data_IF_575753439995
#
_entry.id   IF_575753439995
#
_cell.length_a   1.000
_cell.length_b   1.000
_cell.length_c   1.000
_cell.angle_alpha   90.00
_cell.angle_beta   90.00
_cell.angle_gamma   90.00
#
_symmetry.space_group_name_H-M   'P 1'
#
loop_
_entity.id
_entity.type
_entity.pdbx_description
1 polymer ?
#
# COMPACT_ATOMS: atom_id res chain seq x y z
N UNK A 1 -16.90 36.04 -36.31
CA UNK A 1 -18.02 36.56 -35.89
C UNK A 1 -19.28 35.96 -36.38
N UNK A 2 -19.85 35.64 -35.68
CA UNK A 2 -21.14 34.39 -35.22
C UNK A 2 -21.30 33.92 -34.03
N UNK A 3 -22.20 34.62 -32.98
CA UNK A 3 -22.82 33.94 -32.19
C UNK A 3 -24.84 33.36 -33.20
N UNK A 4 -24.43 32.17 -32.73
CA UNK A 4 -25.88 31.86 -31.60
C UNK A 4 -26.40 30.86 -31.67
N UNK A 5 -26.66 30.02 -30.22
CA UNK A 5 -26.95 28.57 -30.66
C UNK A 5 -28.48 27.68 -30.43
N UNK A 6 -28.89 26.51 -30.53
CA UNK A 6 -30.05 25.70 -29.68
C UNK A 6 -29.99 25.33 -28.83
N UNK A 7 -31.52 25.15 -28.64
CA UNK A 7 -31.68 24.27 -27.34
C UNK A 7 -33.18 23.07 -27.71
N UNK A 8 -33.56 22.28 -26.56
CA UNK A 8 -33.77 22.13 -25.35
C UNK A 8 -34.33 20.87 -25.37
N UNK A 9 -35.18 20.68 -23.81
CA UNK A 9 -35.88 19.62 -23.04
C UNK A 9 -36.43 18.36 -24.46
N UNK A 10 -36.27 17.34 -23.88
CA UNK A 10 -36.55 16.25 -22.72
C UNK A 10 -38.04 14.88 -23.25
N UNK A 11 -38.54 14.58 -22.14
CA UNK A 11 -38.64 14.17 -21.01
C UNK A 11 -38.52 13.05 -20.59
N UNK A 12 -38.42 12.42 -19.70
CA UNK A 12 -39.89 11.15 -18.98
C UNK A 12 -39.55 9.42 -19.58
N UNK A 13 -39.14 8.64 -18.36
CA UNK A 13 -39.68 7.40 -19.25
C UNK A 13 -39.89 6.59 -17.30
N UNK A 14 -40.39 6.85 -16.50
CA UNK A 14 -40.99 5.68 -15.28
C UNK A 14 -41.30 4.39 -16.13
N UNK A 15 -40.79 3.54 -15.24
CA UNK A 15 -41.60 2.08 -15.44
C UNK A 15 -41.50 0.98 -14.33
N UNK A 16 -42.69 0.97 -13.48
CA UNK A 16 -42.82 0.08 -12.01
C UNK A 16 -42.85 -1.34 -12.80
N UNK A 17 -42.24 -2.13 -11.66
CA UNK A 17 -42.62 -3.56 -11.38
C UNK A 17 -44.68 -4.08 -10.94
N UNK A 18 -45.02 -5.08 -11.30
CA UNK A 18 -45.10 -5.59 -9.98
C UNK A 18 -45.42 -7.05 -10.57
N UNK A 19 -44.92 -7.85 -9.43
CA UNK A 19 -45.52 -9.00 -8.93
C UNK A 19 -45.44 -10.62 -10.11
N UNK A 20 -45.77 -11.89 -9.50
CA UNK A 20 -45.82 -11.89 -8.08
C UNK A 20 -45.89 -14.07 -7.81
N UNK A 21 -45.96 -14.44 -6.62
CA UNK A 21 -46.34 -15.44 -6.16
C UNK A 21 -45.69 -16.82 -6.19
N UNK A 22 -45.24 -17.23 -5.48
CA UNK A 22 -45.89 -18.59 -4.77
C UNK A 22 -44.95 -20.15 -4.70
N UNK A 23 -45.37 -20.96 -3.68
CA UNK A 23 -45.25 -22.17 -3.43
C UNK A 23 -43.47 -23.12 -3.19
N UNK A 24 -43.71 -23.78 -3.05
CA UNK A 24 -44.34 -24.25 -1.88
C UNK A 24 -43.32 -25.17 -0.57
N UNK A 25 -43.62 -25.36 0.57
CA UNK A 25 -42.82 -26.00 1.54
C UNK A 25 -43.73 -27.73 2.17
N UNK A 26 -42.65 -28.55 1.88
CA UNK A 26 -43.19 -29.46 3.19
C UNK A 26 -42.08 -29.92 4.18
N UNK A 27 -42.08 -30.38 5.46
CA UNK A 27 -41.61 -30.29 6.59
C UNK A 27 -41.29 -32.11 6.79
N UNK A 28 -40.45 -32.10 7.55
CA UNK A 28 -39.73 -33.45 8.45
C UNK A 28 -39.36 -34.92 7.68
N UNK A 29 -38.33 -35.70 8.27
CA UNK A 29 -37.62 -36.75 8.52
C UNK A 29 -36.24 -36.49 8.87
N UNK A 30 -35.57 -36.80 10.54
CA UNK A 30 -36.03 -36.83 11.31
C UNK A 30 -34.50 -36.61 12.16
N UNK A 31 -35.09 -35.88 13.02
CA UNK A 31 -34.69 -37.11 14.83
C UNK A 31 -33.36 -37.41 15.14
N UNK A 32 -32.90 -37.38 16.23
CA UNK A 32 -32.07 -37.99 17.33
C UNK A 32 -31.12 -38.02 16.72
N UNK A 33 -30.05 -37.21 17.23
CA UNK A 33 -28.54 -37.35 18.00
C UNK A 33 -28.80 -36.00 19.08
N UNK A 34 -28.36 -36.53 20.60
CA UNK A 34 -28.40 -35.98 21.43
C UNK A 34 -26.92 -34.79 20.89
N UNK A 35 -26.30 -33.71 21.43
CA UNK A 35 -27.00 -33.18 22.52
C UNK A 35 -25.36 -32.44 23.94
N UNK A 36 -24.65 -31.56 23.08
CA UNK A 36 -23.70 -31.23 23.73
C UNK A 36 -23.61 -29.45 23.79
N UNK A 37 -23.64 -29.34 25.15
CA UNK A 37 -23.74 -27.66 25.51
C UNK A 37 -23.06 -26.56 24.71
N UNK A 38 -23.82 -25.80 24.39
CA UNK A 38 -23.15 -24.25 23.51
C UNK A 38 -23.41 -23.39 25.07
N UNK A 39 -21.67 -23.69 25.96
CA UNK A 39 -21.93 -22.96 27.08
C UNK A 39 -20.44 -22.36 27.50
N UNK A 40 -19.44 -22.36 26.33
CA UNK A 40 -18.33 -21.84 26.49
C UNK A 40 -17.80 -20.48 26.00
N UNK A 41 -18.72 -19.60 24.97
CA UNK A 41 -18.54 -18.29 24.50
C UNK A 41 -18.58 -17.63 25.29
N UNK A 42 -19.45 -17.36 26.82
CA UNK A 42 -19.76 -15.95 27.47
C UNK A 42 -18.96 -15.53 28.43
N UNK A 43 -17.50 -16.09 28.85
CA UNK A 43 -17.36 -16.04 30.20
C UNK A 43 -15.59 -15.24 29.38
N UNK A 44 -15.41 -15.37 28.09
CA UNK A 44 -14.02 -14.02 27.60
C UNK A 44 -14.16 -13.51 27.49
N UNK A 45 -14.58 -12.08 28.06
CA UNK A 45 -14.37 -10.69 27.68
C UNK A 45 -14.07 -9.62 28.69
N UNK A 46 -13.26 -10.09 29.77
CA UNK A 46 -13.03 -9.64 31.17
C UNK A 46 -11.99 -9.42 31.98
N UNK A 47 -11.01 -10.30 32.17
CA UNK A 47 -10.14 -10.74 32.76
C UNK A 47 -8.69 -11.91 31.49
N UNK A 48 -8.32 -11.48 30.81
CA UNK A 48 -7.21 -11.93 30.21
C UNK A 48 -5.99 -10.78 29.64
N UNK A 49 -5.56 -9.88 30.88
CA UNK A 49 -4.47 -8.77 31.06
C UNK A 49 -3.31 -9.65 31.62
N UNK A 50 -3.08 -10.37 32.96
CA UNK A 50 -2.39 -10.61 33.51
C UNK A 50 -2.31 -12.54 34.25
N UNK A 51 -2.03 -13.23 33.08
CA UNK A 51 -1.36 -14.64 33.37
C UNK A 51 -0.45 -15.22 32.75
N UNK A 52 0.86 -15.03 32.43
CA UNK A 52 1.36 -15.70 31.23
C UNK A 52 1.97 -17.00 32.14
N UNK A 53 2.90 -17.87 31.25
CA UNK A 53 3.19 -19.00 31.68
C UNK A 53 2.12 -20.26 32.39
N UNK A 54 2.12 -19.92 33.61
CA UNK A 54 1.27 -21.36 35.02
C UNK A 54 0.22 -21.64 34.87
N UNK A 55 -1.17 -21.39 33.82
CA UNK A 55 -1.96 -21.68 33.79
C UNK A 55 -1.91 -23.17 32.25
N UNK A 56 -1.22 -23.15 31.70
CA UNK A 56 -1.49 -23.91 30.11
C UNK A 56 -1.18 -25.49 30.92
N UNK A 57 -0.53 -25.53 31.93
CA UNK A 57 0.00 -26.81 32.77
C UNK A 57 -1.28 -27.65 33.37
N UNK A 58 -2.27 -26.54 33.89
CA UNK A 58 -2.87 -27.02 35.01
C UNK A 58 -4.48 -27.34 33.94
N UNK A 59 -4.46 -26.75 33.20
CA UNK A 59 -5.70 -26.41 32.51
C UNK A 59 -6.07 -28.01 30.92
N UNK A 60 -4.99 -28.61 30.95
CA UNK A 60 -4.75 -29.59 30.06
C UNK A 60 -4.76 -31.12 30.88
N UNK A 61 -4.72 -31.06 32.30
CA UNK A 61 -4.69 -31.81 33.21
C UNK A 61 -6.20 -32.36 33.94
N UNK A 62 -7.46 -31.22 33.48
CA UNK A 62 -8.90 -30.76 34.50
C UNK A 62 -9.69 -31.45 33.46
N UNK A 63 -9.70 -31.14 32.03
CA UNK A 63 -10.13 -32.33 31.13
C UNK A 63 -10.13 -33.56 30.77
N UNK A 64 -10.60 -34.81 31.20
CA UNK A 64 -10.43 -36.38 31.56
C UNK A 64 -10.43 -37.24 29.60
N UNK A 65 -9.48 -36.39 28.68
CA UNK A 65 -8.96 -36.59 27.32
C UNK A 65 -8.45 -37.93 27.55
N UNK A 66 -8.92 -38.96 27.80
CA UNK A 66 -8.36 -39.98 27.81
C UNK A 66 -7.71 -41.03 26.26
N UNK A 67 -6.45 -39.91 25.94
CA UNK A 67 -5.23 -40.78 25.11
C UNK A 67 -5.35 -41.14 23.36
N UNK A 68 -6.88 -40.75 23.21
CA UNK A 68 -7.04 -40.58 21.82
C UNK A 68 -7.28 -39.34 20.56
N UNK A 69 -6.77 -39.30 19.88
CA UNK A 69 -7.42 -38.03 19.07
C UNK A 69 -6.29 -36.77 19.04
N UNK A 70 -4.72 -36.78 18.98
CA UNK A 70 -4.17 -35.90 18.52
C UNK A 70 -4.39 -34.76 17.72
N UNK A 71 -5.14 -35.19 16.81
CA UNK A 71 -5.53 -34.13 15.76
C UNK A 71 -6.82 -33.37 17.02
N UNK A 72 -7.66 -33.58 17.88
CA UNK A 72 -8.19 -32.31 18.29
C UNK A 72 -7.28 -31.48 19.13
N UNK A 73 -6.84 -31.89 19.71
CA UNK A 73 -5.54 -30.81 20.41
C UNK A 73 -4.87 -30.41 19.24
N UNK A 74 -4.86 -30.90 18.07
CA UNK A 74 -3.71 -29.86 17.29
C UNK A 74 -4.79 -29.13 16.20
N UNK A 75 -6.62 -28.67 16.40
CA UNK A 75 -7.45 -28.13 16.07
C UNK A 75 -7.32 -26.97 17.01
N UNK A 76 -7.89 -27.23 18.34
CA UNK A 76 -7.74 -26.29 18.77
C UNK A 76 -6.27 -25.33 19.58
N UNK A 77 -5.29 -25.96 19.77
CA UNK A 77 -3.84 -24.93 19.21
C UNK A 77 -3.99 -24.34 17.99
N UNK A 78 -4.25 -24.56 16.92
CA UNK A 78 -4.50 -23.88 15.91
C UNK A 78 -5.69 -22.74 15.85
N UNK A 79 -6.86 -23.43 16.61
CA UNK A 79 -7.89 -22.46 16.77
C UNK A 79 -6.75 -21.25 17.97
N UNK A 80 -6.73 -21.59 18.76
CA UNK A 80 -6.48 -20.69 19.82
C UNK A 80 -5.13 -19.85 19.24
N UNK A 81 -4.32 -20.59 18.25
CA UNK A 81 -3.53 -19.82 17.79
C UNK A 81 -3.74 -18.60 16.58
N UNK A 82 -4.96 -19.30 16.59
CA UNK A 82 -5.58 -17.99 15.11
C UNK A 82 -6.21 -17.08 16.08
N UNK A 83 -6.83 -17.30 17.40
CA UNK A 83 -7.10 -16.13 18.24
C UNK A 83 -6.62 -15.23 18.82
N UNK A 84 -5.60 -16.23 18.93
CA UNK A 84 -4.16 -15.35 20.00
C UNK A 84 -2.91 -15.25 18.54
N UNK A 85 -3.63 -15.27 17.31
CA UNK A 85 -3.53 -14.26 16.66
C UNK A 85 -3.42 -12.82 16.90
N UNK A 86 -2.10 -12.17 16.93
CA UNK A 86 -2.49 -11.23 17.93
C UNK A 86 -2.62 -9.81 17.04
N UNK A 87 -4.17 -9.74 17.06
CA UNK A 87 -4.54 -8.07 16.55
C UNK A 87 -3.38 -7.21 16.42
N UNK A 88 -3.16 -6.70 15.72
CA UNK A 88 -1.64 -6.57 15.34
C UNK A 88 -1.83 -4.79 13.95
N UNK A 89 -0.81 -4.17 14.64
CA UNK A 89 -0.85 -3.07 13.74
C UNK A 89 -0.26 -3.39 12.33
N UNK A 90 -1.23 -3.50 11.23
CA UNK A 90 0.21 -3.52 9.81
C UNK A 90 -0.13 -2.40 8.99
N UNK A 91 1.13 -1.75 8.82
CA UNK A 91 1.71 -0.29 8.14
C UNK A 91 2.07 -1.05 6.82
N UNK A 92 1.28 -0.80 5.57
CA UNK A 92 1.75 -0.91 4.36
C UNK A 92 2.39 0.40 3.66
N UNK A 93 3.81 0.50 3.36
CA UNK A 93 4.25 1.34 2.69
C UNK A 93 4.43 1.13 1.46
N UNK A 94 4.32 2.00 0.60
CA UNK A 94 4.62 1.87 -0.80
C UNK A 94 5.34 3.48 -1.54
N UNK A 95 5.46 3.21 -2.40
CA UNK A 95 6.18 4.41 -3.48
C UNK A 95 6.74 3.91 -4.89
N UNK A 96 7.81 5.25 -5.38
CA UNK A 96 8.57 5.08 -6.53
C UNK A 96 10.17 5.70 -5.86
N UNK A 97 10.55 5.27 -6.26
CA UNK A 97 12.00 5.47 -6.35
C UNK A 97 12.47 6.06 -8.04
N UNK A 98 12.78 7.24 -8.34
CA UNK A 98 13.60 7.15 -9.47
C UNK A 98 15.12 7.87 -9.24
N UNK A 99 16.09 7.88 -10.78
CA UNK A 99 17.14 8.13 -10.67
C UNK A 99 17.56 8.92 -11.48
N UNK A 100 17.54 10.14 -11.30
CA UNK A 100 17.88 11.14 -12.21
C UNK A 100 19.15 11.93 -12.34
N UNK A 101 19.89 11.63 -13.05
CA UNK A 101 21.13 11.86 -13.78
C UNK A 101 21.29 13.60 -13.96
N UNK A 102 20.20 13.62 -15.05
CA UNK A 102 19.38 15.03 -15.27
C UNK A 102 17.85 14.71 -14.97
N UNK A 103 16.93 16.56 -14.58
CA UNK A 103 15.59 16.38 -14.53
C UNK A 103 14.88 15.90 -15.42
N UNK A 104 14.19 15.15 -15.05
CA UNK A 104 12.58 14.93 -15.81
C UNK A 104 11.46 15.16 -14.78
N UNK A 105 10.52 16.07 -15.08
CA UNK A 105 9.24 16.53 -14.48
C UNK A 105 8.15 15.37 -14.45
N UNK A 106 7.61 14.79 -13.37
CA UNK A 106 6.66 13.67 -13.76
C UNK A 106 5.38 14.09 -14.71
N UNK A 107 4.68 13.27 -15.45
CA UNK A 107 3.82 14.06 -16.29
C UNK A 107 2.96 13.66 -16.03
N UNK A 108 2.15 14.47 -14.78
CA UNK A 108 0.86 13.66 -13.85
C UNK A 108 1.03 14.93 -12.91
N UNK A 109 2.14 15.33 -12.10
CA UNK A 109 1.97 16.91 -11.66
C UNK A 109 2.04 18.30 -12.30
N UNK A 110 1.41 19.09 -12.49
CA UNK A 110 1.47 20.35 -12.99
C UNK A 110 2.39 21.50 -12.87
N UNK A 111 3.19 20.80 -12.40
CA UNK A 111 4.84 22.03 -11.49
C UNK A 111 6.18 21.62 -12.31
N UNK A 112 7.40 22.22 -12.90
CA UNK A 112 8.59 21.91 -13.31
C UNK A 112 9.34 21.42 -11.74
N UNK A 113 8.95 20.48 -11.14
CA UNK A 113 10.48 20.54 -10.26
C UNK A 113 12.06 20.90 -10.87
N UNK A 114 12.37 21.54 -9.63
CA UNK A 114 14.10 22.28 -10.02
C UNK A 114 14.60 20.99 -9.46
N UNK A 115 14.94 19.85 -9.53
CA UNK A 115 15.48 19.25 -8.67
C UNK A 115 16.71 19.29 -9.04
N UNK A 116 17.82 19.30 -8.16
CA UNK A 116 19.31 19.18 -8.54
C UNK A 116 19.96 17.82 -8.91
N UNK A 117 20.51 18.12 -10.39
CA UNK A 117 20.89 17.13 -11.17
C UNK A 117 21.96 15.92 -10.32
N UNK A 118 21.02 14.67 -10.06
CA UNK A 118 22.30 13.71 -9.62
C UNK A 118 21.41 12.93 -8.20
N UNK A 119 19.95 13.30 -8.03
CA UNK A 119 19.72 12.79 -6.76
C UNK A 119 18.90 11.70 -6.89
N UNK A 120 19.27 10.67 -6.30
CA UNK A 120 17.92 9.98 -6.24
C UNK A 120 16.31 10.58 -5.19
N UNK A 121 15.08 10.27 -5.91
CA UNK A 121 14.18 11.03 -5.39
C UNK A 121 13.07 10.10 -4.70
N UNK A 122 12.36 9.96 -3.87
CA UNK A 122 11.67 8.92 -2.81
C UNK A 122 10.36 9.97 -3.57
N UNK A 123 9.66 9.02 -5.00
CA UNK A 123 8.41 9.85 -5.32
C UNK A 123 7.29 9.14 -4.66
N UNK A 124 6.56 9.59 -4.18
CA UNK A 124 4.95 9.38 -2.93
C UNK A 124 5.02 8.04 -2.33
N UNK A 125 6.41 7.78 -1.56
CA UNK A 125 5.67 7.10 -0.41
C UNK A 125 4.22 7.58 0.26
N UNK A 126 3.48 6.69 0.38
CA UNK A 126 2.41 6.59 0.90
C UNK A 126 2.23 5.26 2.56
N UNK A 127 1.55 5.62 3.13
CA UNK A 127 1.29 5.11 4.43
C UNK A 127 0.25 4.46 4.62
N UNK A 128 -0.33 3.45 4.63
CA UNK A 128 -1.71 2.82 4.88
C UNK A 128 -1.55 2.12 6.52
N UNK A 129 -2.87 2.02 6.82
CA UNK A 129 -2.77 1.03 8.08
C UNK A 129 -3.90 0.44 8.62
N UNK A 130 -3.64 -0.94 8.97
CA UNK A 130 -4.56 -2.06 8.86
C UNK A 130 -4.71 -2.83 10.00
N UNK A 131 -5.52 -4.04 10.02
CA UNK A 131 -5.35 -4.22 11.30
C UNK A 131 -6.32 -3.93 12.38
N UNK A 132 -5.71 -3.48 13.55
CA UNK A 132 -6.22 -3.00 14.74
C UNK A 132 -6.43 -1.58 14.75
N UNK A 133 -7.14 -1.04 15.30
CA UNK A 133 -7.11 0.08 15.40
C UNK A 133 -6.44 0.57 16.61
N UNK A 134 -5.93 1.56 16.71
CA UNK A 134 -5.08 2.43 17.43
C UNK A 134 -4.97 3.99 17.51
N UNK A 135 -4.54 4.35 18.67
CA UNK A 135 -3.95 5.62 18.85
C UNK A 135 -2.20 5.40 19.48
N UNK A 136 -1.73 6.52 18.60
CA UNK A 136 -0.10 6.50 18.84
C UNK A 136 0.64 7.72 17.57
N UNK A 137 1.83 7.64 17.85
CA UNK A 137 2.65 8.47 17.22
C UNK A 137 3.32 7.64 16.33
N UNK A 138 3.23 8.11 14.65
CA UNK A 138 4.08 7.74 13.58
C UNK A 138 4.97 8.75 13.07
N UNK A 139 6.60 8.14 13.19
CA UNK A 139 7.20 8.89 12.81
C UNK A 139 8.03 8.00 11.78
N UNK A 140 8.48 9.06 10.88
CA UNK A 140 8.99 8.70 9.49
C UNK A 140 11.00 9.59 9.66
N UNK A 141 12.06 8.87 9.37
CA UNK A 141 13.15 9.23 9.24
C UNK A 141 13.71 9.12 8.11
N UNK A 142 14.78 10.03 7.49
CA UNK A 142 15.34 9.46 6.51
C UNK A 142 16.70 10.36 6.39
N UNK A 143 17.98 10.05 6.09
CA UNK A 143 18.94 10.37 5.70
C UNK A 143 19.16 11.72 4.65
N UNK A 144 18.02 11.51 3.68
CA UNK A 144 18.12 12.62 2.42
C UNK A 144 17.01 14.01 3.39
N UNK A 145 16.37 14.63 2.96
CA UNK A 145 15.75 15.95 2.39
C UNK A 145 14.35 15.70 2.58
N UNK A 146 13.42 15.31 3.42
CA UNK A 146 11.99 15.29 3.23
C UNK A 146 11.47 16.69 2.88
N UNK A 147 10.91 16.63 2.28
CA UNK A 147 9.92 18.79 1.61
C UNK A 147 8.69 18.33 0.74
N UNK A 148 7.91 17.29 1.11
CA UNK A 148 6.56 17.27 0.92
C UNK A 148 5.94 16.06 1.54
N UNK A 149 4.63 16.29 2.56
CA UNK A 149 4.23 15.35 3.46
C UNK A 149 2.60 16.05 2.98
N UNK A 150 1.97 15.36 3.16
CA UNK A 150 0.46 14.69 3.44
C UNK A 150 0.03 14.37 4.55
N UNK A 151 -1.18 14.21 5.78
CA UNK A 151 -1.40 15.96 6.04
C UNK A 151 0.35 17.00 6.89
N UNK A 152 0.28 17.97 7.26
CA UNK A 152 1.19 18.44 7.44
C UNK A 152 1.41 18.08 8.96
N UNK A 153 2.81 18.03 9.40
CA UNK A 153 2.86 16.72 10.57
C UNK A 153 3.09 17.31 11.82
N UNK A 154 3.13 17.08 12.54
CA UNK A 154 3.12 17.72 14.26
C UNK A 154 4.46 18.41 14.94
N UNK A 155 5.56 17.43 14.29
CA UNK A 155 6.80 18.21 14.42
C UNK A 155 7.64 17.54 13.03
N UNK A 156 8.43 18.50 12.41
CA UNK A 156 9.27 18.22 11.16
C UNK A 156 10.78 19.05 12.08
N UNK A 157 11.16 17.86 11.40
CA UNK A 157 13.28 18.40 11.73
C UNK A 157 13.76 18.02 10.91
N UNK A 158 14.46 19.16 10.03
CA UNK A 158 15.31 18.85 8.60
C UNK A 158 16.20 19.80 8.22
N UNK A 159 16.80 20.02 7.17
CA UNK A 159 17.86 20.56 6.24
C UNK A 159 17.77 21.70 5.95
N UNK A 160 16.11 22.17 5.85
CA UNK A 160 15.44 23.46 6.00
C UNK A 160 15.84 24.23 7.33
N UNK A 161 15.85 23.82 8.36
CA UNK A 161 15.99 24.41 9.76
C UNK A 161 17.73 24.36 10.38
N UNK A 162 18.79 23.17 10.13
CA UNK A 162 19.58 22.73 10.56
C UNK A 162 20.42 22.36 9.32
N UNK A 163 21.42 22.78 9.28
CA UNK A 163 22.64 22.18 8.85
C UNK A 163 22.26 21.27 7.49
N UNK A 164 22.39 21.49 6.05
CA UNK A 164 22.52 20.47 5.04
C UNK A 164 23.32 19.24 5.05
N UNK A 165 22.62 18.41 5.62
CA UNK A 165 23.46 16.89 5.78
C UNK A 165 22.95 15.91 6.66
N UNK A 166 22.18 15.89 7.84
CA UNK A 166 21.68 15.45 9.07
C UNK A 166 20.40 14.76 9.29
N UNK A 167 19.82 14.64 7.56
CA UNK A 167 18.57 13.66 7.23
C UNK A 167 16.93 14.81 7.51
N UNK A 168 16.26 14.23 7.53
CA UNK A 168 15.01 14.43 8.30
C UNK A 168 14.21 13.50 9.02
N UNK A 169 13.52 14.23 9.89
CA UNK A 169 12.58 13.28 10.48
C UNK A 169 11.01 14.30 10.78
N UNK A 170 10.27 13.33 10.59
CA UNK A 170 8.59 13.99 10.54
C UNK A 170 7.95 12.49 11.43
N UNK A 171 6.91 13.79 12.35
CA UNK A 171 6.08 12.75 12.57
C UNK A 171 4.35 13.50 13.12
N UNK A 172 3.47 12.44 12.90
CA UNK A 172 1.92 12.31 13.21
C UNK A 172 1.90 12.38 14.45
N UNK A 173 0.94 12.82 14.96
CA UNK A 173 -0.10 12.10 15.99
C UNK A 173 -1.29 11.41 15.75
N UNK A 174 -1.61 10.59 15.85
CA UNK A 174 -2.63 9.88 15.01
C UNK A 174 -3.83 8.67 16.14
N UNK A 175 -5.33 8.51 15.40
CA UNK A 175 -5.89 7.78 15.85
C UNK A 175 -6.65 7.32 14.71
N UNK A 176 -6.19 5.85 14.81
CA UNK A 176 -6.65 5.00 13.31
C UNK A 176 -7.85 4.04 13.70
N UNK A 177 -9.16 4.40 12.91
CA UNK A 177 -10.33 3.60 13.25
C UNK A 177 -10.61 3.00 12.08
N UNK A 178 -11.46 1.98 12.06
CA UNK A 178 -12.43 1.03 11.26
C UNK A 178 -13.77 1.63 10.28
N UNK A 179 -14.00 2.64 11.01
CA UNK A 179 -15.21 3.20 11.14
C UNK A 179 -14.89 4.90 10.23
N UNK A 180 -15.58 5.07 9.31
CA UNK A 180 -15.55 6.72 8.70
C UNK A 180 -16.39 7.14 10.09
N UNK A 181 -15.10 8.77 10.88
CA UNK A 181 -15.60 8.98 11.64
C UNK A 181 -16.76 10.22 11.87
N UNK A 182 -17.67 10.16 12.54
CA UNK A 182 -19.09 10.51 12.21
C UNK A 182 -18.67 12.19 12.47
N UNK A 183 -19.59 12.82 11.27
CA UNK A 183 -19.12 14.65 11.42
C UNK A 183 -18.32 15.20 10.67
N UNK A 184 -17.01 14.10 10.50
CA UNK A 184 -16.15 14.56 9.24
C UNK A 184 -16.86 14.49 7.96
N UNK A 185 -16.65 15.71 6.75
CA UNK A 185 -16.98 15.56 5.88
C UNK A 185 -16.40 14.45 4.90
N UNK A 186 -16.83 13.34 4.39
CA UNK A 186 -16.66 12.20 3.74
C UNK A 186 -15.69 12.50 2.67
N UNK A 187 -14.56 12.02 2.37
CA UNK A 187 -13.35 12.61 2.01
C UNK A 187 -13.53 13.18 0.69
N UNK A 188 -14.62 12.79 -0.12
CA UNK A 188 -15.12 13.02 -1.17
C UNK A 188 -15.81 14.45 -1.68
N UNK A 189 -15.60 15.78 -0.56
CA UNK A 189 -16.24 17.06 -0.84
C UNK A 189 -15.68 18.13 -0.11
N UNK A 190 -14.47 17.91 0.17
CA UNK A 190 -13.42 18.58 0.79
C UNK A 190 -13.20 19.82 1.96
N UNK A 191 -12.37 19.69 2.61
CA UNK A 191 -12.04 20.58 3.64
C UNK A 191 -10.30 20.34 3.91
N UNK A 192 -9.52 20.36 3.09
CA UNK A 192 -8.41 19.94 3.40
C UNK A 192 -8.18 20.60 1.50
N UNK A 193 -7.07 21.99 1.42
CA UNK A 193 -6.36 21.83 0.13
C UNK A 193 -4.87 21.20 0.23
N UNK A 194 -4.93 19.68 -0.16
CA UNK A 194 -3.26 19.35 -0.76
C UNK A 194 -3.07 20.71 -1.66
N UNK A 195 -1.83 21.06 -1.44
CA UNK A 195 -1.56 22.08 -1.67
C UNK A 195 -1.19 20.88 -3.32
N UNK A 196 -1.36 22.21 -4.20
CA UNK A 196 -2.16 20.99 -5.40
C UNK A 196 -1.67 20.08 -6.35
N UNK A 197 -0.34 19.72 -5.68
CA UNK A 197 0.39 18.74 -6.85
C UNK A 197 0.21 17.53 -6.73
N UNK A 198 -0.98 16.68 -5.57
CA UNK A 198 -1.10 15.24 -5.70
C UNK A 198 -2.87 15.60 -5.46
N UNK A 199 -3.56 16.28 -5.71
CA UNK A 199 -4.55 16.09 -5.92
C UNK A 199 -5.35 15.36 -6.50
N UNK A 200 -4.86 15.01 -7.92
CA UNK A 200 -4.94 14.06 -8.80
C UNK A 200 -5.27 12.56 -8.68
N UNK A 201 -4.20 12.54 -7.69
CA UNK A 201 -3.23 10.98 -6.94
C UNK A 201 -4.18 10.43 -5.86
N UNK A 202 -4.45 11.38 -5.05
CA UNK A 202 -5.22 11.24 -3.65
C UNK A 202 -6.75 10.21 -3.75
N UNK A 203 -7.37 10.33 -4.77
CA UNK A 203 -8.68 9.80 -4.88
C UNK A 203 -7.51 8.03 -4.82
N UNK A 204 -6.97 8.07 -5.86
CA UNK A 204 -6.66 6.35 -5.69
C UNK A 204 -6.09 5.78 -4.65
N UNK A 205 -5.81 6.29 -3.81
CA UNK A 205 -4.70 6.16 -2.39
C UNK A 205 -6.04 6.15 -1.58
N UNK A 206 -6.86 6.11 -1.60
CA UNK A 206 -8.34 6.15 -0.84
C UNK A 206 -9.23 5.03 -1.10
N UNK A 207 -8.79 4.51 -2.25
CA UNK A 207 -9.97 3.23 -3.10
C UNK A 207 -9.23 2.04 -1.57
N UNK A 208 -8.18 1.53 -1.26
CA UNK A 208 -8.38 0.50 -0.43
C UNK A 208 -9.43 0.64 1.09
N UNK A 209 -9.08 -0.47 1.71
CA UNK A 209 -9.78 -0.67 3.03
C UNK A 209 -8.49 -0.15 4.04
N UNK A 210 -7.82 0.67 4.19
CA UNK A 210 -7.18 1.07 5.07
C UNK A 210 -8.12 2.00 6.06
N UNK A 211 -7.48 1.78 7.44
CA UNK A 211 -7.95 2.97 8.09
C UNK A 211 -7.94 3.92 8.67
N UNK A 212 -9.50 4.69 8.90
CA UNK A 212 -9.20 6.17 8.62
C UNK A 212 -8.70 6.83 9.91
N UNK A 213 -7.31 7.59 9.29
CA UNK A 213 -6.25 8.31 10.66
C UNK A 213 -7.02 9.60 10.51
N UNK A 214 -7.32 10.06 11.90
CA UNK A 214 -7.91 11.26 12.44
C UNK A 214 -6.63 12.04 13.46
N UNK A 215 -6.88 12.98 13.28
CA UNK A 215 -5.76 14.23 14.05
C UNK A 215 -6.49 15.16 15.01
N UNK A 216 -5.76 15.68 16.28
CA UNK A 216 -6.85 16.91 17.04
C UNK A 216 -6.78 18.49 16.32
N UNK A 217 -6.62 18.59 15.05
CA UNK A 217 -6.29 18.85 14.18
C UNK A 217 -7.61 19.29 13.79
N UNK A 218 -8.44 18.15 13.26
CA UNK A 218 -9.82 17.86 12.37
C UNK A 218 -8.94 17.33 10.96
N UNK A 219 -8.00 16.53 10.87
CA UNK A 219 -7.41 15.96 9.77
C UNK A 219 -8.68 14.56 9.85
N UNK A 220 -8.82 14.19 8.89
CA UNK A 220 -9.47 12.36 9.05
C UNK A 220 -8.92 12.01 7.29
N UNK A 221 -8.28 11.31 7.27
CA UNK A 221 -8.30 10.32 5.43
C UNK A 221 -7.35 9.14 6.05
N UNK A 222 -7.31 8.09 5.16
CA UNK A 222 -7.06 6.86 5.03
C UNK A 222 -5.44 7.03 4.85
N UNK A 223 -4.57 7.76 4.67
CA UNK A 223 -3.34 7.94 4.57
C UNK A 223 -2.30 8.42 5.25
N UNK A 224 -1.09 8.20 5.02
CA UNK A 224 0.02 9.32 5.59
C UNK A 224 0.70 9.44 3.96
N UNK A 225 0.97 10.84 3.42
CA UNK A 225 2.15 10.72 2.80
C UNK A 225 3.12 11.48 3.16
N UNK A 226 4.64 11.23 2.06
CA UNK A 226 5.42 11.86 2.50
C UNK A 226 6.35 12.10 0.86
N UNK A 227 7.59 12.59 0.74
CA UNK A 227 8.54 12.35 -0.33
C UNK A 227 9.87 13.21 -0.10
N UNK A 228 10.93 12.78 -0.76
CA UNK A 228 12.06 13.67 -0.23
C UNK A 228 13.25 12.95 -1.48
N UNK A 229 14.17 13.84 -1.25
CA UNK A 229 15.52 13.37 -2.31
C UNK A 229 16.52 13.01 -1.40
N UNK A 230 17.34 12.31 -1.74
CA UNK A 230 18.89 11.41 -0.89
C UNK A 230 19.75 11.85 -2.02
N UNK A 231 20.80 12.43 -1.45
CA UNK A 231 22.12 12.35 -2.07
C UNK A 231 22.59 11.55 -3.09
N UNK A 232 23.08 12.40 -4.56
CA UNK A 232 23.69 11.86 -5.16
C UNK A 232 25.09 10.81 -4.55
N UNK A 233 25.71 9.71 -4.79
CA UNK A 233 26.62 9.00 -4.62
C UNK A 233 26.58 8.43 -3.60
N UNK A 234 24.90 8.15 -2.55
CA UNK A 234 24.86 7.33 -1.75
C UNK A 234 24.60 5.98 -1.95
N UNK A 235 24.34 5.84 -3.44
CA UNK A 235 23.33 5.06 -4.26
C UNK A 235 24.10 4.82 -5.41
N UNK A 236 23.68 3.24 -6.45
CA UNK A 236 24.06 2.95 -7.61
C UNK A 236 22.53 2.29 -8.13
N UNK A 237 21.75 2.77 -9.21
CA UNK A 237 20.55 2.08 -9.70
C UNK A 237 21.53 0.54 -9.74
N UNK A 238 20.29 -0.18 -9.51
CA UNK A 238 20.31 -1.81 -9.42
C UNK A 238 20.28 -2.60 -10.94
N UNK A 239 19.59 -1.76 -12.31
CA UNK A 239 20.13 -2.12 -13.29
C UNK A 239 20.99 -2.30 -14.15
N UNK A 240 22.28 -1.35 -13.80
CA UNK A 240 23.55 -0.29 -14.27
C UNK A 240 24.39 -1.84 -14.55
N UNK A 241 24.63 -2.67 -14.55
CA UNK A 241 25.77 -3.75 -14.78
C UNK A 241 26.06 -4.59 -13.50
N UNK A 242 25.53 -4.52 -12.32
CA UNK A 242 25.27 -5.64 -11.14
C UNK A 242 25.01 -6.28 -11.38
N UNK A 243 25.26 -7.81 -11.67
CA UNK A 243 24.67 -8.80 -10.91
C UNK A 243 24.82 -8.60 -9.23
N UNK A 244 23.07 -8.60 -9.07
CA UNK A 244 22.96 -8.77 -7.13
C UNK A 244 23.45 -9.98 -7.24
N UNK A 245 24.76 -9.87 -6.50
CA UNK A 245 25.00 -11.01 -5.88
C UNK A 245 24.26 -11.36 -4.87
N UNK A 246 23.51 -12.64 -4.21
CA UNK A 246 23.14 -13.13 -3.64
C UNK A 246 22.27 -12.47 -2.65
N UNK A 247 21.05 -11.59 -2.79
CA UNK A 247 20.37 -10.67 -1.58
C UNK A 247 19.08 -11.15 -1.58
N UNK A 248 18.24 -12.26 -2.13
CA UNK A 248 16.93 -12.21 -2.32
C UNK A 248 16.94 -13.66 -2.66
N UNK A 249 16.49 -14.59 -1.60
CA UNK A 249 16.51 -15.67 -1.25
C UNK A 249 14.62 -16.08 -1.37
N UNK A 250 14.02 -15.24 -0.66
CA UNK A 250 12.62 -15.17 -0.15
C UNK A 250 12.18 -14.39 -0.85
N UNK A 251 11.97 -13.85 -2.61
CA UNK A 251 10.83 -13.85 -3.04
C UNK A 251 11.19 -14.40 -5.00
N UNK A 252 10.62 -15.01 -5.49
CA UNK A 252 10.80 -15.64 -6.26
C UNK A 252 11.13 -15.08 -7.72
N UNK A 253 11.00 -13.71 -8.24
CA UNK A 253 10.51 -12.68 -8.60
C UNK A 253 11.42 -11.47 -8.43
N UNK A 254 12.35 -11.82 -7.70
CA UNK A 254 13.58 -10.68 -7.39
C UNK A 254 14.52 -11.10 -8.81
N UNK A 255 14.68 -10.37 -9.55
CA UNK A 255 15.70 -10.35 -11.19
C UNK A 255 14.60 -10.38 -11.92
N UNK A 256 13.36 -9.77 -11.58
CA UNK A 256 12.47 -9.62 -13.18
C UNK A 256 12.57 -7.99 -13.02
N UNK A 257 12.38 -7.48 -14.68
CA UNK A 257 12.09 -5.96 -15.27
C UNK A 257 10.84 -5.92 -15.75
N UNK A 258 10.40 -5.06 -15.44
CA UNK A 258 9.36 -4.64 -17.00
C UNK A 258 10.26 -3.73 -17.66
N UNK A 259 10.21 -3.91 -19.15
CA UNK A 259 10.90 -3.42 -20.40
C UNK A 259 9.83 -2.49 -21.22
N UNK A 260 9.42 -1.68 -21.02
CA UNK A 260 8.88 -0.97 -21.56
C UNK A 260 9.49 -0.01 -23.03
N UNK A 261 8.95 -0.31 -23.93
CA UNK A 261 9.40 0.52 -25.97
C UNK A 261 8.17 0.94 -26.39
N UNK A 262 8.47 1.66 -27.33
CA UNK A 262 7.60 2.07 -28.32
C UNK A 262 7.77 2.42 -29.77
N UNK A 263 6.96 1.80 -30.05
CA UNK A 263 6.70 1.54 -31.70
C UNK A 263 6.99 2.82 -32.44
N UNK A 264 6.93 2.81 -34.09
CA UNK A 264 7.22 3.98 -34.54
C UNK A 264 5.93 4.98 -34.99
N UNK A 265 4.49 4.19 -34.25
CA UNK A 265 3.49 5.31 -34.13
C UNK A 265 3.34 5.78 -33.08
N UNK A 266 4.28 5.75 -31.93
CA UNK A 266 3.71 5.75 -30.22
C UNK A 266 3.11 4.99 -29.83
N UNK A 267 3.12 3.40 -30.15
CA UNK A 267 2.30 2.50 -29.00
C UNK A 267 3.53 2.24 -28.29
N UNK A 268 2.62 2.07 -26.92
CA UNK A 268 3.51 1.26 -25.85
C UNK A 268 3.51 -0.29 -26.01
N UNK A 269 4.66 -0.74 -25.69
CA UNK A 269 4.71 -2.03 -25.67
C UNK A 269 5.42 -2.41 -24.14
N UNK A 270 5.27 -3.48 -24.10
CA UNK A 270 6.13 -4.17 -22.76
C UNK A 270 6.37 -5.82 -22.75
N UNK A 271 7.76 -5.77 -22.12
CA UNK A 271 8.23 -7.13 -22.44
C UNK A 271 8.69 -7.24 -20.25
N UNK A 272 8.59 -8.45 -19.83
CA UNK A 272 8.86 -9.22 -18.86
C UNK A 272 10.56 -9.71 -19.02
N UNK A 273 11.64 -8.95 -18.69
CA UNK A 273 12.80 -9.83 -18.74
C UNK A 273 13.54 -9.94 -17.40
N UNK A 274 14.55 -10.79 -17.56
CA UNK A 274 15.16 -10.86 -16.45
C UNK A 274 16.33 -9.67 -16.07
N UNK A 275 16.58 -9.37 -14.96
CA UNK A 275 17.37 -8.57 -14.65
C UNK A 275 19.08 -8.26 -15.09
N UNK A 276 19.00 -7.29 -15.99
CA UNK A 276 20.64 -7.02 -16.72
C UNK A 276 20.14 -7.74 -18.31
N UNK A 277 19.04 -8.40 -18.41
CA UNK A 277 19.27 -8.35 -19.64
C UNK A 277 18.16 -7.30 -20.55
N UNK A 278 18.98 -6.27 -20.38
CA UNK A 278 17.81 -4.59 -21.33
C UNK A 278 17.76 -5.23 -22.54
N UNK A 279 18.99 -6.10 -23.10
CA UNK A 279 19.02 -6.40 -24.72
C UNK A 279 17.19 -6.84 -25.12
N UNK A 280 16.11 -7.38 -24.16
CA UNK A 280 15.01 -7.70 -24.37
C UNK A 280 14.11 -6.84 -25.20
N UNK A 281 14.66 -5.53 -24.55
CA UNK A 281 13.65 -4.47 -24.77
C UNK A 281 13.43 -4.41 -26.37
N UNK A 282 14.53 -4.48 -27.44
CA UNK A 282 14.41 -4.74 -28.78
C UNK A 282 13.59 -5.90 -29.39
N UNK A 283 13.42 -7.01 -28.40
CA UNK A 283 12.46 -7.88 -28.48
C UNK A 283 10.66 -7.84 -27.85
N UNK A 284 10.53 -6.52 -27.38
CA UNK A 284 9.47 -6.10 -26.46
C UNK A 284 7.91 -7.21 -27.26
N UNK A 285 6.98 -7.60 -27.11
CA UNK A 285 6.05 -8.41 -26.99
C UNK A 285 5.25 -7.52 -27.87
N UNK A 286 4.51 -8.30 -29.17
CA UNK A 286 3.18 -7.46 -30.05
C UNK A 286 2.03 -7.06 -29.47
N UNK A 287 2.27 -7.69 -28.23
CA UNK A 287 0.77 -7.10 -27.36
C UNK A 287 1.25 -5.67 -27.07
N UNK A 288 0.18 -4.99 -27.04
CA UNK A 288 -0.05 -3.16 -26.62
C UNK A 288 0.20 -3.38 -25.01
N UNK A 289 0.52 -2.37 -24.72
CA UNK A 289 0.47 -2.29 -23.13
C UNK A 289 -1.47 -2.59 -22.42
N UNK A 290 -1.55 -2.99 -21.08
CA UNK A 290 -2.44 -3.53 -20.45
C UNK A 290 -2.41 -3.22 -18.93
N UNK A 291 -3.15 -1.86 -18.46
CA UNK A 291 -2.88 -1.56 -17.27
C UNK A 291 -3.22 -2.64 -16.25
N UNK A 292 -4.05 -3.29 -16.70
CA UNK A 292 -4.68 -4.47 -15.45
C UNK A 292 -3.49 -6.16 -15.38
N UNK A 293 -3.24 -5.81 -17.18
CA UNK A 293 -1.74 -7.15 -17.07
C UNK A 293 -0.60 -6.52 -16.45
N UNK A 294 -0.34 -4.84 -16.36
CA UNK A 294 0.86 -4.49 -15.71
C UNK A 294 0.70 -4.47 -14.05
N UNK A 295 -0.64 -4.54 -13.56
CA UNK A 295 -1.23 -4.47 -12.39
C UNK A 295 -0.86 -6.16 -11.57
N UNK A 296 -1.62 -6.88 -12.48
CA UNK A 296 -1.56 -8.43 -12.05
C UNK A 296 0.24 -8.80 -11.97
N UNK A 297 1.03 -8.48 -12.37
CA UNK A 297 2.76 -8.58 -12.46
C UNK A 297 3.51 -7.91 -11.00
N UNK A 298 2.40 -6.64 -10.90
CA UNK A 298 3.01 -6.05 -9.95
C UNK A 298 2.51 -6.88 -8.75
N UNK A 299 1.44 -6.94 -8.70
CA UNK A 299 0.61 -8.30 -7.47
C UNK A 299 1.28 -8.93 -7.06
N UNK A 300 2.18 -10.20 -8.24
CA UNK A 300 2.79 -10.82 -7.97
C UNK A 300 3.79 -10.58 -7.59
N UNK A 301 4.55 -9.54 -7.62
CA UNK A 301 5.79 -8.94 -7.26
C UNK A 301 5.67 -8.54 -5.95
N UNK A 302 4.42 -7.83 -5.56
CA UNK A 302 4.07 -7.79 -4.36
C UNK A 302 4.33 -8.84 -2.85
N UNK A 303 4.11 -10.03 -3.90
CA UNK A 303 4.22 -11.05 -2.75
C UNK A 303 2.75 -10.89 -1.49
N UNK A 304 1.97 -9.96 -1.89
CA UNK A 304 1.01 -10.10 -0.22
C UNK A 304 1.89 -8.97 0.12
N UNK A 305 2.67 -8.14 0.09
CA UNK A 305 2.93 -7.11 0.66
C UNK A 305 2.13 -5.86 0.54
N UNK A 306 1.29 -5.78 -0.27
CA UNK A 306 0.30 -5.30 -0.73
C UNK A 306 -1.45 -5.47 -0.99
N UNK A 307 -2.21 -4.53 -0.62
CA UNK A 307 -3.33 -5.44 -1.15
C UNK A 307 -3.55 -5.23 -2.70
N UNK A 308 -4.68 -5.62 -3.48
CA UNK A 308 -4.83 -5.04 -4.86
C UNK A 308 -5.33 -3.99 -5.02
N UNK A 309 -6.25 -3.33 -4.27
CA UNK A 309 -6.07 -1.90 -4.14
C UNK A 309 -4.80 -1.27 -4.11
N UNK A 310 -4.24 -1.03 -3.24
CA UNK A 310 -2.79 -0.67 -3.26
C UNK A 310 -2.07 -1.05 -4.34
N UNK A 311 -1.65 -1.89 -4.68
CA UNK A 311 -0.77 -2.27 -6.03
C UNK A 311 -1.35 -1.24 -7.40
N UNK A 312 -2.80 -1.19 -7.41
CA UNK A 312 -3.30 -0.68 -8.58
C UNK A 312 -3.21 1.04 -8.23
N UNK A 313 -3.32 1.49 -7.35
CA UNK A 313 -2.55 2.57 -6.65
C UNK A 313 -1.59 3.05 -6.52
N UNK A 314 -0.40 2.60 -6.78
CA UNK A 314 0.65 2.29 -6.89
C UNK A 314 1.00 2.52 -8.70
N UNK A 315 0.15 1.48 -9.14
CA UNK A 315 1.02 1.33 -10.86
C UNK A 315 0.47 2.85 -10.99
N UNK A 316 -1.59 3.00 -10.77
CA UNK A 316 -2.15 4.12 -11.78
C UNK A 316 -1.69 5.88 -10.99
N UNK A 317 -0.61 6.05 -10.30
CA UNK A 317 -0.25 7.11 -9.90
C UNK A 317 1.50 7.35 -10.77
N UNK A 318 1.24 6.00 -10.79
CA UNK A 318 3.26 6.19 -11.83
C UNK A 318 2.66 5.60 -13.51
N UNK A 319 1.61 5.16 -13.80
CA UNK A 319 1.49 4.85 -14.99
C UNK A 319 1.75 6.16 -16.37
N UNK A 320 1.55 7.42 -15.84
CA UNK A 320 1.64 8.30 -16.52
C UNK A 320 3.32 8.92 -16.54
N UNK A 321 3.73 8.68 -16.04
CA UNK A 321 5.12 8.94 -15.65
C UNK A 321 5.79 7.99 -16.89
N UNK A 322 5.63 6.49 -16.91
CA UNK A 322 6.22 5.23 -17.59
C UNK A 322 5.48 5.28 -19.19
N UNK A 323 4.71 5.78 -19.39
CA UNK A 323 3.76 5.64 -20.25
C UNK A 323 4.11 6.71 -21.25
N UNK A 324 4.28 8.29 -20.92
CA UNK A 324 4.40 9.74 -21.22
C UNK A 324 5.73 9.79 -20.97
N UNK A 325 5.80 11.11 -22.11
CA UNK A 325 7.35 11.63 -22.06
C UNK A 325 8.27 11.20 -23.40
N UNK A 326 9.37 11.89 -23.34
CA UNK A 326 10.33 11.73 -24.44
C UNK A 326 11.49 10.64 -23.50
N UNK A 327 11.34 9.39 -24.07
CA UNK A 327 12.48 8.69 -23.82
C UNK A 327 13.82 8.99 -24.13
N UNK A 328 14.71 9.17 -23.56
CA UNK A 328 15.86 9.91 -24.07
C UNK A 328 16.98 9.00 -25.01
N UNK A 329 16.70 7.41 -24.26
CA UNK A 329 17.04 6.27 -24.83
C UNK A 329 16.35 5.24 -25.46
N UNK A 330 15.22 5.59 -25.75
CA UNK A 330 14.43 4.70 -26.35
C UNK A 330 13.55 3.52 -25.45
N UNK A 331 13.72 3.30 -24.38
CA UNK A 331 13.03 2.88 -23.45
C UNK A 331 13.12 3.02 -21.97
N UNK A 332 12.30 2.19 -21.24
CA UNK A 332 11.85 2.70 -19.67
C UNK A 332 12.27 1.33 -19.06
N UNK A 333 12.89 0.99 -17.77
CA UNK A 333 12.51 0.25 -17.06
C UNK A 333 12.09 -0.07 -15.69
N UNK A 334 10.85 -0.73 -15.32
CA UNK A 334 10.21 -0.87 -13.99
C UNK A 334 10.71 -1.81 -13.54
N UNK A 335 11.12 -2.13 -12.36
CA UNK A 335 11.52 -3.26 -11.27
C UNK A 335 11.15 -3.22 -9.98
N UNK A 336 11.20 -4.16 -9.32
CA UNK A 336 10.66 -3.91 -7.62
C UNK A 336 12.40 -3.41 -7.03
N UNK A 337 12.35 -2.64 -6.17
CA UNK A 337 13.48 -2.23 -5.52
C UNK A 337 14.25 -2.83 -3.93
N UNK A 338 15.25 -3.70 -4.23
CA UNK A 338 15.75 -4.77 -3.12
C UNK A 338 15.34 -3.90 -2.28
N UNK A 339 14.85 -4.60 -0.71
CA UNK A 339 14.31 -4.10 0.67
C UNK A 339 15.74 -3.68 1.27
N UNK A 340 16.89 -4.06 0.95
CA UNK A 340 18.41 -3.20 1.70
C UNK A 340 18.26 -2.04 1.28
N UNK A 341 17.62 -1.62 -0.20
CA UNK A 341 17.68 0.04 -0.93
C UNK A 341 16.53 0.73 -0.01
N UNK A 342 15.40 0.29 0.02
CA UNK A 342 14.46 0.70 0.92
C UNK A 342 14.83 1.12 2.16
N UNK A 343 15.04 0.22 2.38
CA UNK A 343 15.40 0.50 4.02
C UNK A 343 16.71 1.32 4.44
N UNK A 344 17.24 2.16 3.42
CA UNK A 344 18.38 2.95 3.23
C UNK A 344 17.62 4.21 3.03
N UNK A 345 16.47 4.46 2.52
CA UNK A 345 15.81 5.22 1.63
C UNK A 345 14.88 6.08 2.89
N UNK A 346 14.08 5.67 4.07
CA UNK A 346 13.74 5.73 5.56
C UNK A 346 13.59 4.66 6.04
N UNK A 347 13.75 4.77 7.88
CA UNK A 347 13.28 4.07 8.50
C UNK A 347 11.78 4.87 9.28
N UNK A 348 10.87 3.69 9.55
CA UNK A 348 9.62 4.13 10.32
C UNK A 348 9.30 3.47 11.50
N UNK A 349 9.16 3.84 12.30
CA UNK A 349 8.65 3.85 13.74
C UNK A 349 7.01 4.24 14.12
N UNK A 350 6.02 2.95 14.41
CA UNK A 350 4.64 3.51 15.36
C UNK A 350 5.03 3.25 16.45
N UNK A 351 4.86 4.16 17.16
CA UNK A 351 4.55 4.05 18.40
C UNK A 351 3.02 3.85 19.37
N UNK A 352 2.53 2.93 19.21
CA UNK A 352 1.23 3.14 19.88
C UNK A 352 1.21 3.30 21.33
N UNK A 353 -0.20 4.23 21.78
CA UNK A 353 0.07 4.31 23.33
C UNK A 353 -0.59 2.73 24.08
N UNK A 354 -0.73 2.06 23.45
CA UNK A 354 -0.75 0.60 23.59
C UNK A 354 0.21 -0.40 23.57
N UNK A 355 0.66 -1.47 24.10
CA UNK A 355 1.47 -2.16 23.82
C UNK A 355 1.27 -3.48 22.58
N UNK A 356 0.85 -2.82 21.30
CA UNK A 356 0.13 -3.82 20.47
C UNK A 356 1.49 -3.76 19.46
N UNK A 357 1.08 -5.26 19.11
CA UNK A 357 2.78 -5.39 17.95
C UNK A 357 2.55 -4.43 16.51
N UNK A 358 3.59 -3.94 15.72
CA UNK A 358 3.60 -3.28 14.50
C UNK A 358 4.28 -4.00 13.50
N UNK A 359 3.86 -4.57 12.55
CA UNK A 359 4.32 -4.99 11.39
C UNK A 359 4.52 -3.78 10.16
N UNK A 360 5.55 -3.78 9.94
CA UNK A 360 6.24 -2.68 8.51
C UNK A 360 6.37 -3.70 7.61
N UNK A 361 5.17 -3.60 6.38
CA UNK A 361 5.43 -3.67 4.94
C UNK A 361 5.84 -2.94 3.80
N UNK A 362 6.55 -3.42 2.90
CA UNK A 362 7.31 -2.23 1.99
C UNK A 362 7.06 -2.58 0.63
N UNK A 363 6.93 -2.03 -0.15
CA UNK A 363 6.48 -2.26 -1.66
C UNK A 363 7.47 -0.87 -2.44
N UNK A 364 8.28 -0.90 -3.14
CA UNK A 364 9.16 0.02 -4.08
C UNK A 364 9.33 -0.12 -5.56
N UNK A 365 8.77 -0.18 -6.37
CA UNK A 365 9.26 0.48 -7.66
C UNK A 365 10.25 1.28 -8.44
N UNK A 366 11.35 0.58 -8.87
CA UNK A 366 12.29 1.45 -9.25
C UNK A 366 11.88 1.82 -10.80
N UNK A 367 12.19 3.14 -11.19
CA UNK A 367 12.27 3.33 -12.74
C UNK A 367 13.35 4.39 -12.92
N UNK A 368 14.05 4.00 -14.02
CA UNK A 368 14.60 4.37 -15.34
C UNK A 368 14.56 4.50 -16.74
N UNK A 369 15.46 5.01 -17.35
CA UNK A 369 15.44 5.19 -18.43
C UNK A 369 16.78 4.42 -19.08
N UNK A 370 16.95 3.62 -19.94
CA UNK A 370 17.84 2.58 -20.12
C UNK A 370 18.12 2.60 -21.96
#
# INVERSE_FOLDING_TARGET
MEVTPVLEAGPHGRGELPGAAGRDNPAAVASARAGFSVMLVSVYSGACRRVSGALQDEWLFSLGVGAGFPWEVAMLSALIASLVASASIEVHEWGVLTWNGQVLTSAGAPVPAVVAPGGMETGAPVLCFHGDEFTGTVTVSSPGTMDHFYPAPDAAVGPQYCLRGLGSVISWVITATGQEPEGYPSCGSGSAPLDSDFSWAAPLWREGDALYLTRTDGFSDRFLYYSGTIRQGSFTPPLVGFAVASAAEDTPEAGRVLLFTRDGQGNVHFVIAPQGDVSMADQASPFVYSPDEVVEILEGWAGGALTHEEVRALWFTWEGYVLAGDWPTGSKAVFVVPGELVDRTSVITVEPDEDQPVEIRRFFLGIVDI
#
